data_IF_427462710562
#
_entry.id   IF_427462710562
#
_cell.length_a   1.000
_cell.length_b   1.000
_cell.length_c   1.000
_cell.angle_alpha   90.00
_cell.angle_beta   90.00
_cell.angle_gamma   90.00
#
_symmetry.space_group_name_H-M   'P 1'
#
loop_
_entity.id
_entity.type
_entity.pdbx_description
1 polymer ?
#
# COMPACT_ATOMS: atom_id res chain seq x y z
N UNK A 1 4.76 -26.37 -2.94
CA UNK A 1 4.58 -25.49 -2.40
C UNK A 1 5.48 -24.28 -3.51
N UNK A 2 4.62 -23.82 -3.35
CA UNK A 2 4.55 -22.41 -5.00
C UNK A 2 3.58 -21.42 -5.35
N UNK A 3 2.68 -20.96 -4.77
CA UNK A 3 1.61 -19.97 -4.57
C UNK A 3 1.33 -18.81 -3.67
N UNK A 4 2.80 -18.86 -3.21
CA UNK A 4 2.87 -17.98 -2.22
C UNK A 4 2.98 -16.22 -2.46
N UNK A 5 3.24 -15.92 -3.91
CA UNK A 5 4.14 -14.65 -4.08
C UNK A 5 3.24 -13.98 -4.81
N UNK A 6 2.54 -14.48 -5.76
CA UNK A 6 1.59 -13.80 -6.66
C UNK A 6 0.24 -13.18 -6.14
N UNK A 7 -0.30 -13.40 -5.11
CA UNK A 7 -1.59 -12.84 -4.40
C UNK A 7 -0.79 -11.65 -3.41
N UNK A 8 0.41 -11.45 -3.11
CA UNK A 8 0.66 -10.38 -2.11
C UNK A 8 0.82 -8.99 -3.08
N UNK A 9 0.80 -8.79 -3.81
CA UNK A 9 1.01 -7.90 -4.84
C UNK A 9 -0.45 -7.06 -5.12
N UNK A 10 -1.47 -7.44 -5.24
CA UNK A 10 -2.57 -6.49 -4.97
C UNK A 10 -3.64 -6.07 -4.28
N UNK A 11 -2.89 -6.30 -2.77
CA UNK A 11 -3.53 -5.70 -1.57
C UNK A 11 -2.28 -4.59 -1.41
N UNK A 12 -1.42 -4.21 -1.56
CA UNK A 12 -0.35 -3.40 -1.48
C UNK A 12 -0.14 -2.35 -1.50
N UNK A 13 -1.54 -1.25 -2.18
CA UNK A 13 -1.22 -0.46 -2.55
C UNK A 13 -0.84 1.00 -1.54
N UNK A 14 -1.46 0.35 -0.46
CA UNK A 14 -0.97 2.02 0.56
C UNK A 14 -0.53 1.02 2.04
N UNK A 15 -0.64 0.04 2.57
CA UNK A 15 -0.13 -0.69 3.74
C UNK A 15 1.07 -1.02 4.03
N UNK A 16 1.77 -1.31 2.91
CA UNK A 16 3.20 -2.25 2.53
C UNK A 16 4.66 -1.47 2.67
N UNK A 17 4.33 -0.10 2.34
CA UNK A 17 5.74 0.47 2.44
C UNK A 17 6.91 0.45 3.65
N UNK A 18 5.43 0.79 4.69
CA UNK A 18 6.45 0.75 5.81
C UNK A 18 6.09 -0.74 7.45
N UNK A 19 5.24 -1.63 6.92
CA UNK A 19 5.09 -2.69 7.68
C UNK A 19 5.50 -4.24 7.03
N UNK A 20 6.10 -4.27 6.30
CA UNK A 20 7.21 -5.53 5.85
C UNK A 20 7.17 -5.98 7.41
N UNK A 21 7.10 -7.09 8.12
CA UNK A 21 7.79 -7.34 8.58
C UNK A 21 8.70 -7.08 9.19
N UNK A 22 10.24 -7.10 9.84
CA UNK A 22 11.80 -7.52 9.48
C UNK A 22 11.54 -8.76 9.18
N UNK A 23 12.46 -8.82 8.07
CA UNK A 23 12.54 -10.33 7.38
C UNK A 23 12.98 -11.10 8.63
N UNK A 24 12.08 -11.98 9.11
CA UNK A 24 12.19 -12.88 10.37
C UNK A 24 12.91 -13.98 9.56
N UNK A 25 14.18 -14.23 10.28
CA UNK A 25 15.21 -14.76 10.17
C UNK A 25 14.66 -15.86 10.17
N UNK A 26 14.58 -17.05 9.16
CA UNK A 26 14.04 -18.77 9.27
C UNK A 26 14.00 -19.03 10.66
N UNK A 27 13.10 -18.71 11.61
CA UNK A 27 12.56 -19.42 12.38
C UNK A 27 11.10 -20.49 11.66
N UNK A 28 11.94 -21.62 12.01
CA UNK A 28 11.00 -22.83 11.56
C UNK A 28 9.49 -22.20 12.40
N UNK A 29 8.83 -21.81 11.67
CA UNK A 29 7.29 -21.35 12.35
C UNK A 29 6.81 -22.92 12.94
N UNK A 30 6.85 -23.11 14.01
CA UNK A 30 5.85 -24.04 14.30
C UNK A 30 4.26 -23.82 14.29
N UNK A 31 3.46 -24.70 13.81
CA UNK A 31 1.66 -24.36 14.11
C UNK A 31 1.99 -24.09 15.83
N UNK A 32 1.17 -22.49 15.65
CA UNK A 32 0.79 -22.07 16.92
C UNK A 32 0.54 -20.25 16.85
N UNK A 33 0.13 -20.21 18.44
CA UNK A 33 -0.09 -18.61 17.96
C UNK A 33 1.03 -17.79 18.52
N UNK A 34 1.56 -16.57 18.27
CA UNK A 34 2.41 -15.77 18.26
C UNK A 34 2.19 -14.35 18.51
N UNK A 35 2.12 -13.95 20.17
CA UNK A 35 2.04 -11.93 20.37
C UNK A 35 3.48 -11.47 20.77
N UNK A 36 3.30 -10.80 19.36
CA UNK A 36 4.85 -9.52 19.86
C UNK A 36 4.41 -8.15 20.30
N UNK A 37 4.53 -7.58 21.40
CA UNK A 37 3.82 -6.56 22.26
C UNK A 37 5.39 -6.24 21.67
N UNK A 38 5.69 -4.69 21.82
CA UNK A 38 6.45 -3.61 21.11
C UNK A 38 6.09 -2.40 21.53
N UNK A 39 7.41 -1.63 21.81
CA UNK A 39 7.52 -0.15 21.30
C UNK A 39 8.32 0.43 20.47
N UNK A 40 8.41 1.55 19.94
CA UNK A 40 9.21 2.30 19.41
C UNK A 40 9.29 3.47 19.90
N UNK A 41 10.39 4.31 20.13
CA UNK A 41 10.67 5.54 20.25
C UNK A 41 11.76 5.71 19.22
N UNK A 42 11.52 7.07 18.55
CA UNK A 42 12.28 8.29 17.15
C UNK A 42 12.31 9.34 18.23
N UNK A 43 13.62 10.13 17.18
CA UNK A 43 13.89 11.40 17.23
C UNK A 43 14.03 11.32 15.44
N UNK A 44 12.98 12.25 15.23
CA UNK A 44 12.70 12.67 13.58
C UNK A 44 13.20 14.09 13.58
N UNK A 45 13.45 14.67 12.44
CA UNK A 45 13.47 15.92 11.92
C UNK A 45 12.36 15.52 10.50
N UNK A 46 11.14 16.61 10.74
CA UNK A 46 10.64 17.03 9.33
C UNK A 46 10.73 17.92 8.69
N UNK A 47 11.27 18.42 7.34
CA UNK A 47 11.31 19.68 6.65
C UNK A 47 9.79 20.28 6.41
N UNK A 48 8.91 19.98 6.39
CA UNK A 48 7.75 20.16 5.74
C UNK A 48 6.37 19.78 7.07
N UNK A 49 6.24 20.21 8.47
CA UNK A 49 5.11 20.03 9.03
C UNK A 49 4.04 19.66 8.86
N UNK A 50 4.12 21.40 8.06
CA UNK A 50 2.89 21.85 7.58
C UNK A 50 2.28 20.96 6.33
N UNK A 51 2.83 20.20 5.64
CA UNK A 51 2.33 19.89 4.20
C UNK A 51 1.92 20.54 3.61
N UNK A 52 2.86 22.15 3.32
CA UNK A 52 2.25 23.55 2.22
C UNK A 52 3.14 23.92 1.49
N UNK A 53 3.11 24.36 0.35
CA UNK A 53 3.51 25.07 0.07
C UNK A 53 4.60 25.76 0.21
N UNK A 54 6.31 25.94 0.19
CA UNK A 54 6.90 27.11 0.59
C UNK A 54 5.73 28.47 0.82
N UNK A 55 6.48 29.60 1.38
CA UNK A 55 5.45 30.94 1.46
C UNK A 55 6.39 31.68 0.21
N UNK A 56 5.51 32.15 -0.93
CA UNK A 56 6.42 33.01 -1.63
C UNK A 56 7.75 34.13 -0.84
N UNK A 57 7.48 34.64 -0.23
CA UNK A 57 8.20 35.21 0.92
C UNK A 57 9.70 34.77 1.42
N UNK A 58 9.59 33.90 1.59
CA UNK A 58 10.62 32.73 2.76
C UNK A 58 11.03 31.75 1.64
N UNK A 59 10.28 31.21 0.90
CA UNK A 59 10.77 30.05 -0.08
C UNK A 59 11.37 28.69 0.58
N UNK A 60 11.05 28.74 2.38
CA UNK A 60 11.10 27.63 2.95
C UNK A 60 9.58 27.21 3.35
N UNK A 61 9.59 26.11 3.77
CA UNK A 61 8.87 25.66 5.09
C UNK A 61 9.32 25.39 6.23
N UNK A 62 8.11 24.69 7.04
CA UNK A 62 7.58 24.83 8.06
C UNK A 62 8.52 23.95 8.67
N UNK A 63 10.11 23.18 9.16
CA UNK A 63 10.86 22.39 9.65
C UNK A 63 10.80 22.38 11.02
N UNK A 64 10.49 21.38 11.60
CA UNK A 64 10.81 20.61 13.19
C UNK A 64 11.22 19.40 13.73
N UNK A 65 11.71 19.38 14.45
CA UNK A 65 12.09 18.02 15.30
C UNK A 65 11.04 17.45 16.19
N UNK A 66 10.92 16.54 15.99
CA UNK A 66 9.95 15.52 16.80
C UNK A 66 10.22 14.57 17.46
N UNK A 67 9.66 14.52 18.25
CA UNK A 67 9.65 12.49 19.52
C UNK A 67 8.77 12.26 19.11
N UNK A 68 8.73 10.56 18.47
CA UNK A 68 7.50 9.72 18.25
C UNK A 68 7.68 8.61 19.51
N UNK A 69 6.29 8.08 19.81
CA UNK A 69 6.49 6.85 20.82
C UNK A 69 5.62 5.81 19.62
N UNK A 70 5.68 4.81 19.46
CA UNK A 70 5.08 3.90 18.89
C UNK A 70 4.76 2.96 19.51
N UNK A 71 3.65 2.23 20.37
CA UNK A 71 3.34 1.07 21.43
C UNK A 71 2.52 0.70 19.51
N UNK A 72 3.07 -0.58 19.71
CA UNK A 72 2.49 -1.46 18.71
C UNK A 72 2.25 -2.79 19.64
N UNK A 73 1.42 -3.66 19.24
CA UNK A 73 1.43 -5.65 18.76
C UNK A 73 1.14 -5.65 17.55
N UNK A 74 1.29 -7.07 17.15
CA UNK A 74 1.09 -8.36 16.54
C UNK A 74 0.39 -9.44 16.82
N UNK A 75 -0.63 -10.33 16.19
CA UNK A 75 -0.85 -11.22 16.60
C UNK A 75 -1.06 -12.62 15.38
N UNK A 76 -0.12 -13.57 15.43
CA UNK A 76 0.28 -14.61 14.42
C UNK A 76 -0.79 -15.60 14.08
N UNK A 77 -0.86 -16.58 13.36
CA UNK A 77 -1.56 -17.77 13.99
C UNK A 77 -1.06 -18.22 12.30
N UNK A 78 -0.13 -19.33 12.79
CA UNK A 78 0.18 -20.35 11.73
C UNK A 78 -0.06 -21.60 11.90
N UNK A 79 -0.78 -22.75 10.76
CA UNK A 79 -0.94 -23.62 10.68
C UNK A 79 -0.80 -24.34 8.83
N UNK A 80 -0.90 -25.51 8.90
CA UNK A 80 -0.52 -25.96 7.32
C UNK A 80 -1.98 -25.58 6.65
N UNK A 81 -2.85 -25.14 7.13
CA UNK A 81 -3.93 -24.82 6.30
C UNK A 81 -4.24 -23.02 6.58
N UNK A 82 -3.80 -22.72 7.70
CA UNK A 82 -4.74 -21.21 8.12
C UNK A 82 -3.40 -20.32 7.92
N UNK A 83 -3.12 -18.97 7.86
CA UNK A 83 -1.79 -18.00 8.11
C UNK A 83 -2.62 -16.68 8.23
N UNK A 84 -3.05 -16.41 9.80
CA UNK A 84 -3.51 -15.02 10.38
C UNK A 84 -2.66 -14.54 10.78
N UNK A 85 -2.89 -12.84 10.93
CA UNK A 85 -1.91 -11.48 11.23
C UNK A 85 -2.82 -11.09 11.31
N UNK A 86 -2.80 -10.31 12.46
CA UNK A 86 -3.04 -8.95 13.20
C UNK A 86 -1.89 -8.04 13.68
N UNK A 87 -2.00 -6.94 12.86
CA UNK A 87 -1.10 -5.81 14.23
C UNK A 87 -1.99 -4.60 14.23
N UNK A 88 -1.72 -3.86 15.04
CA UNK A 88 -1.86 -1.78 15.69
C UNK A 88 -0.59 -1.39 15.73
N UNK A 89 -0.68 0.00 15.54
CA UNK A 89 0.58 0.53 15.61
C UNK A 89 -0.09 1.88 16.13
N UNK A 90 0.35 2.65 17.08
CA UNK A 90 -0.48 3.43 17.44
C UNK A 90 0.66 4.56 17.24
N UNK A 91 1.27 5.61 16.68
CA UNK A 91 1.99 6.89 16.61
C UNK A 91 1.70 8.01 17.26
N UNK A 92 2.09 7.97 18.55
CA UNK A 92 2.24 9.55 19.00
C UNK A 92 3.09 10.29 18.61
N UNK A 93 3.20 11.79 18.21
CA UNK A 93 4.43 12.60 17.50
C UNK A 93 3.85 13.71 18.29
N UNK A 94 5.29 14.58 18.72
CA UNK A 94 4.94 15.71 19.58
C UNK A 94 6.22 16.59 18.82
N UNK A 95 5.81 17.48 18.31
CA UNK A 95 6.49 18.59 17.85
C UNK A 95 7.39 19.80 18.65
N UNK A 96 8.64 20.06 18.49
CA UNK A 96 9.03 21.09 19.83
C UNK A 96 8.67 22.52 19.37
N UNK A 97 8.60 23.14 18.06
CA UNK A 97 8.21 24.27 17.70
C UNK A 97 6.66 24.46 17.55
N UNK A 98 6.21 23.58 16.79
CA UNK A 98 4.92 23.46 16.53
C UNK A 98 3.77 22.66 17.27
N UNK A 99 3.70 22.72 18.67
CA UNK A 99 3.27 22.26 19.62
C UNK A 99 1.92 21.39 18.84
N UNK A 100 0.73 22.16 18.32
CA UNK A 100 -0.05 22.89 17.86
C UNK A 100 -0.41 21.68 16.81
N UNK A 101 0.23 21.41 16.25
CA UNK A 101 0.66 19.79 14.80
C UNK A 101 0.59 18.63 15.88
N UNK A 102 0.66 18.37 17.21
CA UNK A 102 1.00 17.36 17.98
C UNK A 102 -0.48 16.23 17.74
N UNK A 103 0.36 15.27 17.17
CA UNK A 103 -0.73 14.31 16.59
C UNK A 103 -1.07 12.90 17.16
N UNK A 104 -1.90 12.30 17.12
CA UNK A 104 -2.41 10.57 17.16
C UNK A 104 -2.18 9.66 15.90
N UNK A 105 -1.97 9.37 15.72
CA UNK A 105 -1.76 8.23 14.11
C UNK A 105 -2.06 6.98 14.49
N UNK A 106 -2.91 6.45 13.74
CA UNK A 106 -3.42 4.57 14.04
C UNK A 106 -3.43 4.12 13.16
N UNK A 107 -2.72 3.16 12.86
CA UNK A 107 -2.49 1.81 12.25
C UNK A 107 -3.16 0.15 12.48
N UNK A 108 -4.45 -0.39 12.05
CA UNK A 108 -4.78 -1.78 12.26
C UNK A 108 -4.71 -2.38 11.02
N UNK A 109 -3.96 -3.51 11.00
CA UNK A 109 -4.34 -4.26 9.92
C UNK A 109 -4.90 -5.95 10.35
N UNK A 110 -5.53 -6.53 9.67
CA UNK A 110 -5.77 -8.12 9.87
C UNK A 110 -5.86 -8.55 8.68
N UNK A 111 -5.11 -9.60 8.12
CA UNK A 111 -5.35 -10.97 7.40
C UNK A 111 -5.34 -12.08 7.84
N UNK A 112 -6.44 -12.93 7.16
CA UNK A 112 -6.36 -14.13 6.77
C UNK A 112 -6.16 -15.01 5.71
N UNK A 113 -5.43 -15.97 5.53
CA UNK A 113 -5.12 -16.79 4.13
C UNK A 113 -5.59 -18.49 5.12
N UNK A 114 -6.94 -18.99 4.66
CA UNK A 114 -7.66 -20.46 4.97
C UNK A 114 -7.47 -20.98 3.54
N UNK A 115 -6.81 -22.48 3.77
CA UNK A 115 -7.60 -23.73 2.82
C UNK A 115 -8.32 -24.40 3.36
N UNK A 116 -9.41 -23.96 2.15
CA UNK A 116 -10.79 -24.21 2.47
C UNK A 116 -10.79 -26.16 2.18
N UNK A 117 -10.06 -26.34 1.18
CA UNK A 117 -10.26 -27.23 0.81
C UNK A 117 -8.74 -27.82 -0.11
N UNK A 118 -8.35 -29.21 -0.51
CA UNK A 118 -7.06 -29.55 -1.53
C UNK A 118 -6.75 -28.11 -2.44
N UNK A 119 -8.23 -27.91 -2.72
CA UNK A 119 -8.33 -26.77 -4.19
C UNK A 119 -8.85 -25.38 -4.22
N UNK A 120 -9.13 -25.29 -3.05
CA UNK A 120 -9.81 -23.52 -2.13
C UNK A 120 -9.27 -22.98 -1.58
N UNK A 121 -8.77 -21.78 -1.66
CA UNK A 121 -8.65 -20.77 -0.55
C UNK A 121 -9.35 -19.76 -0.40
N UNK A 122 -9.36 -19.63 0.76
CA UNK A 122 -10.29 -18.45 0.99
C UNK A 122 -9.23 -17.50 1.17
N UNK A 123 -8.99 -15.96 1.07
CA UNK A 123 -8.27 -15.04 1.91
C UNK A 123 -8.99 -13.71 2.00
N UNK A 124 -8.78 -13.05 2.93
CA UNK A 124 -9.64 -12.13 3.50
C UNK A 124 -8.44 -11.04 4.46
N UNK A 125 -9.23 -9.88 4.31
CA UNK A 125 -8.02 -8.56 5.14
C UNK A 125 -8.50 -7.35 4.96
N UNK A 126 -8.31 -6.73 6.29
CA UNK A 126 -8.54 -5.46 6.53
C UNK A 126 -7.42 -4.32 6.74
N UNK A 127 -7.28 -3.37 6.47
CA UNK A 127 -6.28 -2.21 6.93
C UNK A 127 -7.04 -0.81 7.43
N UNK A 128 -6.75 -0.31 8.26
CA UNK A 128 -7.38 0.81 9.10
C UNK A 128 -6.04 1.58 8.56
N UNK A 129 -6.68 3.18 8.70
CA UNK A 129 -5.66 4.05 8.69
C UNK A 129 -6.14 5.50 9.56
N UNK A 130 -5.52 5.95 10.52
CA UNK A 130 -5.94 7.17 11.09
C UNK A 130 -4.67 8.34 11.07
N UNK A 131 -4.39 9.06 10.22
CA UNK A 131 -3.29 9.95 9.69
C UNK A 131 -3.67 11.61 9.57
N UNK A 132 -2.91 12.69 9.97
CA UNK A 132 -2.78 13.85 10.40
C UNK A 132 -2.38 14.05 8.85
N UNK A 133 -2.05 13.59 7.93
CA UNK A 133 -1.69 14.43 6.31
C UNK A 133 -2.04 13.50 5.69
N UNK A 134 -2.32 13.48 4.23
CA UNK A 134 -3.02 13.07 2.89
C UNK A 134 -1.80 12.10 1.93
N UNK A 135 -0.41 12.66 2.00
CA UNK A 135 0.52 12.17 1.84
C UNK A 135 1.21 10.63 2.17
N UNK A 136 -0.09 10.58 3.11
CA UNK A 136 0.20 9.18 3.96
C UNK A 136 -0.41 8.73 3.26
N UNK A 137 -1.91 8.81 2.94
CA UNK A 137 -2.68 7.63 2.14
C UNK A 137 -2.12 6.67 1.37
N UNK A 138 -1.27 7.68 0.15
CA UNK A 138 -1.10 7.41 -1.17
C UNK A 138 -2.04 7.34 -2.31
N UNK A 139 -2.88 7.83 -1.92
CA UNK A 139 -3.95 8.04 -2.65
C UNK A 139 -4.69 8.35 -4.03
N UNK A 140 -4.79 7.86 -5.28
CA UNK A 140 -4.87 8.17 -6.30
C UNK A 140 -5.64 9.75 -6.47
N UNK A 141 -4.76 10.96 -6.94
CA UNK A 141 -5.57 11.94 -7.34
C UNK A 141 -5.67 13.09 -6.35
N UNK A 142 -5.03 12.73 -5.05
CA UNK A 142 -5.83 13.23 -3.60
C UNK A 142 -3.92 14.02 -3.67
N UNK A 143 -4.43 15.58 -3.15
CA UNK A 143 -3.18 16.51 -3.36
C UNK A 143 -2.78 16.60 -1.63
N UNK A 144 -1.42 16.28 -1.35
CA UNK A 144 -0.53 16.57 -0.04
C UNK A 144 -1.12 17.72 0.38
N UNK A 145 -1.83 17.19 1.41
CA UNK A 145 -2.07 18.37 2.17
C UNK A 145 -2.35 18.21 4.32
N UNK A 146 -2.03 18.59 5.18
CA UNK A 146 -2.30 18.34 6.08
C UNK A 146 -4.04 18.55 7.11
N UNK A 147 -4.55 17.66 6.66
CA UNK A 147 -5.67 17.48 6.75
C UNK A 147 -5.86 15.78 7.39
N UNK A 148 -6.63 15.61 8.40
CA UNK A 148 -6.90 14.73 9.18
C UNK A 148 -7.87 13.88 8.25
N UNK A 149 -7.58 12.45 8.18
CA UNK A 149 -7.96 11.49 7.15
C UNK A 149 -7.78 10.20 8.10
N UNK A 150 -9.47 9.46 7.54
CA UNK A 150 -9.67 8.34 7.65
C UNK A 150 -9.75 7.04 6.75
N UNK A 151 -8.70 6.26 6.71
CA UNK A 151 -8.94 5.38 5.07
C UNK A 151 -9.24 3.71 6.20
N UNK A 152 -10.07 3.32 5.44
CA UNK A 152 -9.84 1.56 5.22
C UNK A 152 -10.33 1.00 4.36
N UNK A 153 -9.86 -0.13 4.06
CA UNK A 153 -9.87 -1.10 3.04
C UNK A 153 -9.48 -2.23 3.38
N UNK A 154 -11.07 -3.18 2.64
CA UNK A 154 -11.66 -4.25 2.85
C UNK A 154 -11.27 -5.25 2.09
N UNK A 155 -10.89 -6.67 2.07
CA UNK A 155 -11.28 -7.12 0.86
C UNK A 155 -11.50 -9.44 1.24
N UNK A 156 -12.19 -9.45 0.16
CA UNK A 156 -12.56 -11.27 0.68
C UNK A 156 -12.42 -11.73 -1.03
N UNK A 157 -11.38 -12.56 -0.93
CA UNK A 157 -11.79 -13.63 -2.28
C UNK A 157 -11.30 -14.86 -1.95
N UNK A 158 -11.70 -15.85 -2.80
CA UNK A 158 -11.31 -17.00 -3.18
C UNK A 158 -10.72 -17.46 -4.46
N UNK A 159 -9.77 -18.31 -4.69
CA UNK A 159 -8.93 -19.07 -5.27
C UNK A 159 -8.59 -20.49 -5.56
N UNK A 160 -9.27 -21.02 -6.53
CA UNK A 160 -9.60 -22.10 -7.00
C UNK A 160 -8.85 -22.65 -7.84
N UNK A 161 -8.35 -24.02 -7.98
CA UNK A 161 -7.77 -25.02 -8.89
C UNK A 161 -9.22 -25.50 -9.79
N UNK A 162 -9.47 -25.17 -10.85
CA UNK A 162 -10.70 -26.08 -11.15
C UNK A 162 -10.10 -27.20 -11.95
N UNK A 163 -8.96 -27.25 -12.87
CA UNK A 163 -8.88 -28.83 -13.60
C UNK A 163 -7.29 -28.26 -12.33
N UNK A 164 -5.83 -29.37 -13.64
CA UNK A 164 -4.81 -29.71 -12.93
C UNK A 164 -4.09 -28.40 -13.67
N UNK A 165 -4.36 -27.90 -14.43
CA UNK A 165 -4.06 -26.52 -15.33
C UNK A 165 -5.02 -25.46 -15.30
N UNK A 166 -6.36 -25.24 -15.02
CA UNK A 166 -6.40 -24.25 -15.00
C UNK A 166 -6.71 -23.75 -13.67
N UNK A 167 -6.61 -22.32 -13.43
CA UNK A 167 -6.98 -22.00 -11.52
C UNK A 167 -7.98 -20.59 -11.74
N UNK A 168 -8.90 -20.30 -10.81
CA UNK A 168 -9.77 -19.28 -11.37
C UNK A 168 -9.53 -17.97 -9.71
N UNK A 169 -9.66 -17.01 -9.76
CA UNK A 169 -9.93 -16.13 -8.41
C UNK A 169 -10.92 -15.21 -8.69
N UNK A 170 -11.58 -14.81 -7.69
CA UNK A 170 -12.47 -14.09 -7.30
C UNK A 170 -12.15 -13.31 -6.20
N UNK A 171 -12.62 -12.16 -6.60
CA UNK A 171 -12.13 -11.16 -4.81
C UNK A 171 -13.05 -10.13 -5.04
N UNK A 172 -13.39 -9.55 -3.98
CA UNK A 172 -14.06 -8.24 -3.51
C UNK A 172 -13.07 -7.39 -3.16
N UNK A 173 -13.52 -6.06 -3.30
CA UNK A 173 -12.53 -4.94 -2.57
C UNK A 173 -13.64 -3.98 -2.05
N UNK A 174 -13.33 -3.49 -1.04
CA UNK A 174 -13.93 -2.39 -0.55
C UNK A 174 -12.54 -1.23 -0.21
N UNK A 175 -12.94 0.31 -0.09
CA UNK A 175 -12.32 0.64 0.20
C UNK A 175 -13.52 2.47 0.84
N UNK A 176 -12.59 3.10 1.73
CA UNK A 176 -13.60 3.72 2.35
C UNK A 176 -12.74 5.08 3.01
N UNK A 177 -12.80 6.35 2.48
CA UNK A 177 -11.92 7.68 3.26
C UNK A 177 -13.01 8.99 3.62
N UNK A 178 -12.37 9.39 4.55
CA UNK A 178 -13.33 10.24 5.35
C UNK A 178 -11.63 11.65 5.52
N UNK A 179 -12.32 13.18 5.27
CA UNK A 179 -11.36 13.82 5.85
C UNK A 179 -12.14 14.51 6.75
N UNK A 180 -11.37 15.46 7.55
CA UNK A 180 -11.76 15.76 9.11
C UNK A 180 -12.59 17.56 8.15
N UNK A 181 -11.87 17.70 7.30
CA UNK A 181 -12.10 19.55 6.99
C UNK A 181 -12.18 18.88 5.35
N UNK A 182 -13.62 18.74 4.78
CA UNK A 182 -14.48 18.37 3.41
C UNK A 182 -14.76 20.36 2.89
N UNK A 183 -13.75 20.05 1.80
CA UNK A 183 -13.76 21.30 0.96
C UNK A 183 -14.05 20.58 -0.11
N UNK A 184 -14.07 21.68 -1.28
CA UNK A 184 -13.97 21.54 -2.82
C UNK A 184 -13.72 20.44 -3.17
N UNK A 185 -12.15 20.34 -2.91
CA UNK A 185 -11.30 19.60 -2.95
C UNK A 185 -11.32 17.97 -3.15
N UNK A 186 -11.44 18.08 -1.46
CA UNK A 186 -11.42 16.56 -0.71
C UNK A 186 -12.50 16.12 -0.48
N UNK A 187 -13.32 15.11 -1.00
CA UNK A 187 -14.71 14.75 -1.08
C UNK A 187 -15.04 13.43 -0.04
N UNK A 188 -14.14 12.41 -0.04
CA UNK A 188 -14.59 11.61 1.20
C UNK A 188 -15.37 10.77 0.03
N UNK A 189 -15.76 9.18 0.44
CA UNK A 189 -16.74 8.38 -0.09
C UNK A 189 -16.22 7.19 0.09
N UNK A 190 -16.73 5.92 -0.64
CA UNK A 190 -16.45 4.75 -0.89
C UNK A 190 -16.27 4.35 -2.42
N UNK A 191 -15.85 2.94 -2.31
CA UNK A 191 -15.39 2.38 -3.59
C UNK A 191 -15.45 0.61 -3.29
N UNK A 192 -16.63 0.12 -4.27
CA UNK A 192 -16.34 -0.95 -4.32
C UNK A 192 -15.74 -1.79 -5.02
N UNK A 193 -15.39 -2.80 -4.93
CA UNK A 193 -15.09 -3.71 -7.09
C UNK A 193 -15.15 -5.14 -6.53
N UNK A 194 -14.84 -5.98 -7.58
CA UNK A 194 -15.15 -6.96 -8.08
C UNK A 194 -13.82 -7.04 -8.74
N UNK A 195 -12.69 -8.15 -8.37
CA UNK A 195 -11.90 -8.43 -9.66
C UNK A 195 -11.88 -10.26 -9.73
N UNK A 196 -11.80 -10.04 -10.91
CA UNK A 196 -11.87 -11.87 -11.61
C UNK A 196 -10.68 -12.31 -12.52
N UNK A 197 -10.50 -13.42 -12.23
CA UNK A 197 -9.27 -14.16 -13.07
C UNK A 197 -9.28 -15.41 -13.77
N UNK A 198 -9.10 -15.74 -14.78
CA UNK A 198 -8.64 -17.19 -14.78
C UNK A 198 -7.32 -17.50 -15.48
N UNK A 199 -6.42 -18.46 -15.32
CA UNK A 199 -4.91 -18.74 -16.19
C UNK A 199 -5.22 -19.95 -16.09
N UNK A 200 -4.63 -20.47 -17.25
CA UNK A 200 -4.26 -21.80 -17.69
C UNK A 200 -2.80 -21.84 -17.96
N UNK A 201 -2.19 -22.84 -16.57
CA UNK A 201 -1.07 -23.32 -17.42
C UNK A 201 -0.95 -23.96 -18.79
N UNK A 202 0.38 -24.01 -19.18
CA UNK A 202 0.62 -24.36 -20.20
C UNK A 202 2.12 -25.37 -20.04
N UNK A 203 3.02 -24.89 -19.08
CA UNK A 203 3.90 -25.82 -18.77
C UNK A 203 4.26 -25.26 -16.99
N UNK A 204 5.27 -25.50 -16.83
CA UNK A 204 5.48 -25.34 -15.24
C UNK A 204 5.91 -23.85 -14.83
N UNK A 205 6.52 -23.11 -16.22
CA UNK A 205 6.84 -22.12 -16.23
C UNK A 205 6.35 -20.73 -16.61
N UNK A 206 4.93 -20.98 -17.48
CA UNK A 206 4.00 -20.15 -18.11
C UNK A 206 2.65 -20.59 -18.24
N UNK A 207 2.07 -19.49 -17.65
CA UNK A 207 0.19 -19.38 -18.39
C UNK A 207 -0.06 -18.28 -18.65
N UNK A 208 -1.62 -18.12 -19.12
CA UNK A 208 -1.70 -17.51 -19.58
C UNK A 208 -3.30 -17.29 -19.41
N UNK A 209 -3.83 -16.16 -19.62
CA UNK A 209 -5.77 -16.22 -19.24
C UNK A 209 -6.15 -14.55 -19.26
N UNK A 210 -6.93 -14.39 -18.68
CA UNK A 210 -7.70 -12.86 -18.91
C UNK A 210 -8.16 -12.69 -17.29
N UNK A 211 -8.32 -11.19 -17.33
CA UNK A 211 -8.90 -10.58 -16.02
C UNK A 211 -10.08 -9.47 -16.40
N UNK A 212 -10.94 -9.31 -15.06
CA UNK A 212 -11.69 -8.33 -14.86
C UNK A 212 -11.73 -7.80 -13.97
N UNK A 213 -11.93 -6.74 -13.81
CA UNK A 213 -12.47 -5.30 -12.92
C UNK A 213 -12.84 -4.78 -12.89
N UNK A 214 -14.50 -4.57 -12.12
CA UNK A 214 -14.98 -3.93 -12.27
C UNK A 214 -15.30 -2.76 -10.88
N UNK A 215 -15.39 -1.40 -10.85
CA UNK A 215 -15.05 -0.69 -9.46
C UNK A 215 -16.29 0.04 -9.65
N UNK A 216 -17.20 -0.06 -8.71
CA UNK A 216 -18.20 1.36 -8.28
C UNK A 216 -17.38 2.39 -6.98
N UNK A 217 -17.48 3.94 -7.21
CA UNK A 217 -17.33 5.05 -6.52
C UNK A 217 -18.66 5.45 -6.41
N UNK A 218 -18.99 5.68 -5.35
CA UNK A 218 -19.69 7.01 -4.40
C UNK A 218 -19.00 7.59 -4.06
N UNK A 219 -18.67 9.10 -4.33
CA UNK A 219 -17.95 10.16 -3.46
C UNK A 219 -19.19 11.19 -3.43
N UNK A 220 -18.61 12.30 -2.46
CA UNK A 220 -18.84 13.22 -2.06
C UNK A 220 -20.32 12.82 -1.55
N UNK A 221 -20.23 12.21 -0.78
CA UNK A 221 -21.65 11.36 -0.25
C UNK A 221 -22.74 11.38 -0.89
N UNK A 222 -22.26 10.38 -1.61
CA UNK A 222 -23.13 9.93 -2.64
C UNK A 222 -24.03 10.69 -3.91
N UNK A 223 -23.50 11.58 -3.99
CA UNK A 223 -23.55 12.72 -4.70
C UNK A 223 -23.25 12.64 -6.56
N UNK A 224 -22.00 11.41 -6.54
CA UNK A 224 -21.34 11.34 -7.50
C UNK A 224 -21.58 9.48 -7.90
N UNK A 225 -21.64 8.63 -9.10
CA UNK A 225 -22.01 7.54 -9.04
C UNK A 225 -20.72 7.31 -10.27
N UNK A 226 -19.80 6.67 -10.13
CA UNK A 226 -18.63 6.33 -11.21
C UNK A 226 -18.22 4.49 -11.36
N UNK A 227 -18.27 4.43 -12.24
CA UNK A 227 -18.10 3.18 -12.80
C UNK A 227 -16.74 2.75 -13.63
N UNK A 228 -15.80 2.14 -13.20
CA UNK A 228 -14.65 1.60 -13.79
C UNK A 228 -14.18 0.86 -14.06
N UNK A 229 -14.11 0.10 -15.21
CA UNK A 229 -13.91 -1.30 -15.69
C UNK A 229 -12.54 -1.40 -16.60
N UNK A 230 -11.77 -2.81 -16.11
CA UNK A 230 -10.50 -3.28 -16.68
C UNK A 230 -10.95 -4.84 -17.20
N UNK A 231 -10.82 -4.89 -18.44
CA UNK A 231 -10.12 -6.16 -18.69
C UNK A 231 -8.79 -5.95 -19.65
N UNK A 232 -8.52 -7.50 -19.63
CA UNK A 232 -7.25 -7.87 -19.96
C UNK A 232 -6.68 -9.09 -20.43
N UNK A 233 -5.77 -9.04 -21.19
CA UNK A 233 -5.33 -10.64 -21.25
C UNK A 233 -3.83 -10.64 -20.51
N UNK A 234 -3.74 -11.46 -19.73
CA UNK A 234 -2.91 -11.81 -18.48
C UNK A 234 -1.89 -12.88 -18.91
N UNK A 235 -0.51 -12.73 -18.87
CA UNK A 235 0.58 -13.79 -18.81
C UNK A 235 1.26 -13.56 -17.33
N UNK A 236 1.95 -14.69 -17.35
CA UNK A 236 2.89 -15.29 -16.27
C UNK A 236 3.73 -16.36 -16.55
N UNK A 237 4.79 -15.66 -16.09
CA UNK A 237 6.12 -16.24 -16.77
C UNK A 237 7.28 -16.48 -15.34
N UNK A 238 7.23 -17.80 -15.26
CA UNK A 238 9.16 -17.92 -13.81
C UNK A 238 9.85 -18.26 -14.78
N UNK A 239 10.90 -17.44 -14.14
CA UNK A 239 12.41 -18.10 -14.66
C UNK A 239 12.64 -18.54 -13.58
N UNK A 240 12.97 -19.92 -13.99
CA UNK A 240 13.35 -20.38 -12.45
C UNK A 240 12.58 -20.39 -11.24
N UNK A 241 12.57 -20.57 -10.28
CA UNK A 241 11.97 -20.80 -8.91
C UNK A 241 12.34 -19.44 -8.02
N UNK A 242 13.04 -18.28 -8.33
CA UNK A 242 13.12 -17.32 -8.00
C UNK A 242 12.68 -16.28 -8.56
N UNK A 243 12.12 -15.97 -10.05
CA UNK A 243 11.65 -15.22 -10.62
C UNK A 243 10.74 -15.34 -11.07
N UNK A 244 9.43 -13.97 -10.65
CA UNK A 244 7.81 -14.48 -11.29
C UNK A 244 8.12 -13.21 -12.39
N UNK A 245 8.01 -12.69 -13.59
CA UNK A 245 7.37 -11.89 -14.09
C UNK A 245 5.99 -11.80 -14.71
N UNK A 246 4.89 -10.81 -14.35
CA UNK A 246 3.54 -11.03 -14.97
C UNK A 246 3.54 -9.58 -15.49
N UNK A 247 2.26 -9.96 -16.92
CA UNK A 247 2.09 -8.54 -17.69
C UNK A 247 0.38 -8.91 -18.32
N UNK A 248 -0.14 -7.70 -17.76
CA UNK A 248 -1.48 -7.64 -18.72
C UNK A 248 -1.70 -6.09 -19.60
N UNK A 249 -2.60 -6.81 -20.26
CA UNK A 249 -2.97 -5.68 -21.53
C UNK A 249 -4.53 -5.82 -22.13
N UNK A 250 -4.86 -4.55 -22.00
CA UNK A 250 -6.23 -4.70 -22.28
C UNK A 250 -7.02 -3.77 -22.75
N UNK A 251 -8.35 -2.58 -22.15
CA UNK A 251 -8.84 -1.88 -22.01
C UNK A 251 -9.42 -1.66 -20.46
N UNK A 252 -8.91 -0.03 -20.11
CA UNK A 252 -9.98 0.52 -18.97
C UNK A 252 -10.94 1.26 -19.61
N UNK A 253 -12.71 1.22 -19.16
CA UNK A 253 -13.69 1.73 -19.81
C UNK A 253 -13.88 2.77 -18.15
N UNK A 254 -14.56 4.37 -18.20
CA UNK A 254 -15.20 4.65 -17.38
C UNK A 254 -16.85 5.11 -17.87
N UNK A 255 -17.55 5.17 -16.71
CA UNK A 255 -18.79 5.26 -17.05
C UNK A 255 -18.73 6.25 -15.60
N UNK A 256 -18.97 7.91 -16.20
CA UNK A 256 -19.35 9.06 -15.06
C UNK A 256 -20.95 9.69 -15.45
N UNK A 257 -22.05 9.08 -14.89
CA UNK A 257 -23.51 9.32 -15.01
C UNK A 257 -23.41 10.74 -14.91
N UNK A 258 -22.86 11.30 -13.99
CA UNK A 258 -22.78 12.63 -13.52
C UNK A 258 -23.04 13.81 -14.53
N UNK A 259 -21.66 13.89 -15.33
CA UNK A 259 -21.12 14.56 -15.94
C UNK A 259 -21.50 14.11 -17.70
N UNK A 260 -22.13 12.46 -18.14
CA UNK A 260 -22.25 12.09 -18.87
C UNK A 260 -21.38 11.83 -19.74
N UNK A 261 -21.14 11.57 -19.25
CA UNK A 261 -19.12 10.95 -19.61
C UNK A 261 -18.69 8.95 -19.84
N UNK A 262 -18.28 9.01 -20.84
CA UNK A 262 -18.03 7.59 -21.31
C UNK A 262 -16.37 7.73 -22.03
N UNK A 263 -15.74 6.87 -21.42
CA UNK A 263 -14.21 7.04 -22.04
C UNK A 263 -13.65 5.68 -22.24
N UNK A 264 -13.30 5.09 -23.09
CA UNK A 264 -12.44 4.04 -23.02
C UNK A 264 -10.92 4.33 -23.69
N UNK A 265 -9.71 3.30 -22.68
CA UNK A 265 -8.33 3.80 -22.67
C UNK A 265 -7.71 2.48 -22.58
N UNK A 266 -6.54 2.56 -22.59
CA UNK A 266 -5.65 1.28 -22.47
C UNK A 266 -5.27 1.07 -21.43
N UNK A 267 -5.59 0.02 -20.36
CA UNK A 267 -5.02 -0.71 -19.56
C UNK A 267 -3.92 -1.13 -20.01
N UNK A 268 -3.06 -1.33 -19.03
CA UNK A 268 -1.44 -2.08 -19.05
C UNK A 268 -1.27 -2.21 -17.07
N UNK A 269 -0.88 -3.69 -16.92
CA UNK A 269 -0.18 -3.80 -15.80
C UNK A 269 0.67 -4.85 -16.21
N UNK A 270 2.26 -4.76 -14.92
CA UNK A 270 3.46 -5.53 -15.20
C UNK A 270 3.60 -5.35 -14.03
N UNK A 271 4.49 -6.64 -13.61
CA UNK A 271 4.96 -7.24 -12.10
C UNK A 271 6.33 -8.10 -12.62
N UNK A 272 7.07 -7.60 -11.43
CA UNK A 272 8.28 -8.11 -11.39
C UNK A 272 8.90 -8.83 -9.98
N UNK A 273 8.82 -10.13 -9.74
CA UNK A 273 9.70 -10.42 -8.40
C UNK A 273 10.30 -11.11 -8.40
N UNK A 274 11.77 -10.72 -7.39
CA UNK A 274 12.79 -11.48 -8.07
C UNK A 274 13.55 -11.90 -6.45
N UNK A 275 13.62 -13.21 -5.90
CA UNK A 275 14.21 -13.84 -4.58
C UNK A 275 15.63 -14.12 -5.03
N UNK A 276 16.60 -13.27 -4.29
CA UNK A 276 17.48 -13.43 -4.33
C UNK A 276 17.80 -14.59 -2.64
N UNK A 277 19.05 -15.20 -2.75
CA UNK A 277 19.38 -15.95 -1.22
C UNK A 277 18.86 -15.38 -0.28
N UNK A 278 19.12 -13.90 -0.02
CA UNK A 278 19.18 -13.11 0.93
C UNK A 278 18.36 -11.48 0.94
N UNK A 279 17.58 -11.33 -0.27
CA UNK A 279 17.26 -10.21 -0.77
C UNK A 279 16.26 -10.54 -1.31
N UNK A 280 14.76 -9.57 -1.42
CA UNK A 280 14.09 -9.91 -1.82
C UNK A 280 13.62 -8.52 -3.38
N UNK A 281 13.72 -8.58 -4.31
CA UNK A 281 13.39 -7.22 -4.78
C UNK A 281 11.96 -7.33 -6.12
N UNK A 282 11.57 -6.67 -5.84
CA UNK A 282 10.09 -6.19 -6.46
C UNK A 282 9.57 -5.26 -7.32
N UNK A 283 8.88 -5.19 -8.17
CA UNK A 283 8.73 -3.50 -9.05
C UNK A 283 6.96 -4.29 -9.54
N UNK A 284 6.35 -3.17 -9.78
CA UNK A 284 5.36 -2.94 -10.79
C UNK A 284 4.99 -1.77 -11.40
N UNK A 285 4.30 -1.68 -12.43
CA UNK A 285 3.71 -0.98 -13.60
C UNK A 285 2.48 -1.20 -13.41
N UNK A 286 1.22 -0.22 -13.37
CA UNK A 286 0.31 -0.11 -13.54
C UNK A 286 -0.82 1.16 -14.34
N UNK A 287 -1.39 1.25 -15.48
CA UNK A 287 -1.91 2.32 -16.25
C UNK A 287 -3.29 1.72 -16.47
N UNK A 288 -4.13 2.58 -15.68
CA UNK A 288 -5.63 2.61 -15.63
C UNK A 288 -6.40 3.86 -15.48
N UNK A 289 -7.94 4.06 -15.91
CA UNK A 289 -8.63 4.58 -15.00
C UNK A 289 -9.52 3.98 -13.73
N UNK A 290 -8.72 5.17 -12.75
CA UNK A 290 -8.88 4.81 -11.30
C UNK A 290 -10.06 6.19 -10.57
N UNK A 291 -10.53 5.59 -9.50
CA UNK A 291 -11.26 7.29 -9.04
C UNK A 291 -10.62 7.51 -8.35
N UNK A 292 -11.01 8.80 -7.79
CA UNK A 292 -10.22 10.03 -7.31
C UNK A 292 -11.20 10.49 -5.86
N UNK A 293 -10.61 10.78 -4.53
CA UNK A 293 -11.38 10.94 -3.58
C UNK A 293 -11.06 12.25 -3.45
N UNK A 294 -10.58 13.02 -4.61
CA UNK A 294 -10.42 14.12 -4.53
C UNK A 294 -10.76 14.99 -6.01
N UNK A 295 -11.01 16.22 -6.65
CA UNK A 295 -10.73 16.84 -7.96
C UNK A 295 -11.74 16.12 -8.96
N UNK A 296 -13.34 15.65 -8.54
CA UNK A 296 -14.11 15.20 -9.93
C UNK A 296 -13.61 14.01 -9.80
N UNK A 297 -13.02 13.18 -9.17
CA UNK A 297 -13.62 11.63 -8.73
C UNK A 297 -12.92 11.17 -10.00
N UNK A 298 -12.12 11.13 -11.30
CA UNK A 298 -11.70 10.81 -12.58
C UNK A 298 -10.52 10.81 -12.93
N UNK A 299 -9.73 9.68 -12.93
CA UNK A 299 -8.02 10.10 -13.25
C UNK A 299 -8.12 8.94 -13.89
N UNK A 300 -6.56 9.36 -14.87
CA UNK A 300 -6.33 8.04 -15.63
C UNK A 300 -4.98 8.09 -14.68
N UNK A 301 -4.80 7.37 -14.16
CA UNK A 301 -3.17 6.85 -13.27
C UNK A 301 -2.73 6.02 -13.94
N UNK A 302 -0.80 6.68 -13.88
CA UNK A 302 0.37 5.83 -13.58
C UNK A 302 1.24 5.36 -12.73
N UNK A 303 1.48 4.35 -12.63
CA UNK A 303 1.94 3.77 -10.94
C UNK A 303 2.94 3.38 -11.50
N UNK A 304 4.39 3.16 -10.86
CA UNK A 304 5.76 3.19 -10.75
C UNK A 304 6.27 2.67 -9.83
N UNK A 305 5.88 1.38 -8.77
CA UNK A 305 6.56 1.19 -7.65
C UNK A 305 7.71 0.17 -7.45
N UNK A 306 8.74 0.42 -6.71
CA UNK A 306 9.46 -0.55 -6.64
C UNK A 306 9.39 -1.03 -4.85
N UNK A 307 10.51 -2.17 -4.29
CA UNK A 307 11.21 -2.42 -3.29
C UNK A 307 12.27 -3.45 -2.99
N UNK A 308 12.81 -2.90 -2.11
CA UNK A 308 13.88 -3.90 -1.68
C UNK A 308 14.02 -4.28 -0.14
N UNK A 309 13.99 -5.68 0.14
CA UNK A 309 14.32 -6.21 1.41
C UNK A 309 15.52 -7.64 1.93
N UNK A 310 16.63 -6.51 1.96
CA UNK A 310 17.58 -7.32 2.58
C UNK A 310 18.23 -7.29 3.70
N UNK A 311 18.87 -8.38 4.33
CA UNK A 311 19.46 -8.26 5.32
C UNK A 311 21.10 -8.45 4.94
N UNK A 312 21.91 -7.59 5.29
CA UNK A 312 23.38 -6.66 4.68
C UNK A 312 24.07 -7.57 5.23
N UNK A 313 24.22 -7.70 6.71
CA UNK A 313 25.68 -8.64 7.55
C UNK A 313 24.76 -9.43 8.45
N UNK A 314 25.21 -10.85 8.42
CA UNK A 314 25.02 -11.88 9.62
C UNK A 314 23.72 -11.68 10.24
N UNK A 315 22.58 -11.52 9.26
CA UNK A 315 20.90 -11.07 9.60
C UNK A 315 20.88 -10.21 11.36
N UNK A 316 21.74 -9.17 11.12
CA UNK A 316 21.92 -8.11 12.23
C UNK A 316 21.76 -7.02 11.50
N UNK A 317 21.66 -6.58 10.32
CA UNK A 317 21.87 -5.39 9.57
C UNK A 317 21.30 -5.31 8.36
N UNK A 318 19.70 -4.69 7.99
CA UNK A 318 18.79 -5.13 7.28
C UNK A 318 19.17 -3.67 6.40
N UNK A 319 17.87 -3.39 5.08
CA UNK A 319 17.81 -2.51 3.95
C UNK A 319 16.32 -2.81 3.80
N UNK A 320 15.28 -2.02 4.20
CA UNK A 320 14.48 -2.13 3.64
C UNK A 320 14.10 -0.44 2.70
N UNK A 321 13.77 -0.85 1.64
CA UNK A 321 13.68 0.57 0.39
C UNK A 321 12.21 0.03 -0.14
N UNK A 322 11.83 1.43 -0.70
CA UNK A 322 10.32 1.39 -0.94
C UNK A 322 10.62 2.56 -1.93
N UNK A 323 10.43 2.56 -3.17
CA UNK A 323 10.12 4.01 -3.70
C UNK A 323 8.64 3.95 -5.02
N UNK A 324 7.48 4.72 -4.89
CA UNK A 324 6.97 5.30 -5.80
C UNK A 324 6.80 6.03 -6.43
N UNK A 325 6.31 5.91 -7.70
CA UNK A 325 6.27 7.48 -8.57
C UNK A 325 4.48 7.32 -9.18
N UNK A 326 3.93 8.06 -9.01
CA UNK A 326 2.49 8.19 -9.62
C UNK A 326 2.51 9.59 -10.46
N UNK A 327 1.39 8.99 -11.69
CA UNK A 327 1.01 10.59 -11.97
C UNK A 327 -0.22 10.41 -12.74
N UNK A 328 -0.96 11.09 -12.30
CA UNK A 328 -2.88 11.56 -12.30
C UNK A 328 -2.67 12.44 -13.18
N UNK A 329 -3.16 12.23 -14.33
CA UNK A 329 -4.06 12.78 -15.35
C UNK A 329 -5.30 12.68 -15.15
N UNK A 330 -6.35 14.18 -15.23
CA UNK A 330 -7.53 14.14 -15.20
C UNK A 330 -8.41 13.82 -16.46
N UNK A 331 -9.15 13.26 -15.98
CA UNK A 331 -10.33 12.79 -17.24
C UNK A 331 -10.65 14.36 -17.54
N UNK A 332 -11.64 15.28 -17.00
CA UNK A 332 -11.99 16.15 -17.31
C UNK A 332 -11.58 17.44 -16.65
N UNK A 333 -11.60 18.42 -17.84
CA UNK A 333 -10.82 19.67 -18.02
C UNK A 333 -10.96 20.27 -16.73
N UNK A 334 -11.55 20.16 -15.97
CA UNK A 334 -11.54 20.92 -14.60
C UNK A 334 -10.81 20.62 -13.75
N UNK A 335 -9.86 19.21 -13.88
CA UNK A 335 -9.38 18.67 -12.53
C UNK A 335 -7.87 18.64 -13.04
N UNK A 336 -7.17 18.48 -11.84
CA UNK A 336 -5.47 18.95 -11.99
C UNK A 336 -4.90 17.63 -12.07
N UNK A 337 -3.72 17.91 -13.03
CA UNK A 337 -2.81 16.67 -12.74
C UNK A 337 -1.77 17.03 -11.50
N UNK A 338 -1.48 15.33 -11.10
CA UNK A 338 -0.80 15.51 -10.04
C UNK A 338 0.06 14.23 -10.03
N UNK A 339 1.87 14.70 -10.07
CA UNK A 339 2.77 13.80 -9.87
C UNK A 339 3.35 13.95 -8.91
N UNK A 340 3.27 12.65 -8.62
CA UNK A 340 3.47 12.14 -6.64
C UNK A 340 4.70 11.21 -6.73
N UNK A 341 5.69 11.35 -5.87
CA UNK A 341 6.62 10.47 -5.53
C UNK A 341 7.42 10.05 -4.43
N UNK A 342 6.99 8.97 -3.62
CA UNK A 342 7.41 8.42 -2.45
C UNK A 342 8.41 7.57 -2.75
N UNK A 343 9.56 7.96 -1.29
CA UNK A 343 10.17 7.38 -1.05
C UNK A 343 10.70 6.91 0.77
N UNK A 344 10.70 5.75 1.32
CA UNK A 344 10.73 5.18 2.32
C UNK A 344 11.73 3.70 2.19
N UNK A 345 13.03 4.76 3.36
CA UNK A 345 14.51 3.74 3.81
C UNK A 345 14.68 3.42 5.07
N UNK A 346 14.29 2.00 5.61
CA UNK A 346 14.94 1.72 6.85
C UNK A 346 16.49 1.03 6.94
N UNK A 347 17.25 1.48 7.65
CA UNK A 347 18.53 0.44 8.01
C UNK A 347 18.30 0.64 9.18
N UNK A 348 18.54 -1.08 9.62
CA UNK A 348 17.76 -1.33 11.25
C UNK A 348 19.15 -2.14 11.35
N UNK A 349 20.23 -2.02 12.82
CA UNK A 349 20.51 -3.05 12.95
C UNK A 349 20.04 -3.07 14.78
N UNK A 350 20.07 -5.15 14.66
CA UNK A 350 20.16 -5.93 15.84
C UNK A 350 20.99 -6.15 16.43
N UNK A 351 21.08 -4.93 17.68
CA UNK A 351 21.82 -4.79 19.15
C UNK A 351 21.71 -6.39 20.03
N UNK A 352 20.13 -6.83 20.28
CA UNK A 352 20.28 -7.89 20.93
C UNK A 352 18.88 -8.37 20.16
N UNK A 353 18.98 -9.92 20.96
CA UNK A 353 17.46 -10.08 20.14
C UNK A 353 15.90 -9.57 20.04
N UNK A 354 16.16 -8.31 21.61
CA UNK A 354 14.95 -7.52 21.02
C UNK A 354 14.52 -6.69 20.96
N UNK A 355 15.87 -6.33 20.69
CA UNK A 355 16.43 -4.62 20.72
C UNK A 355 17.14 -4.43 19.28
N UNK A 356 16.38 -3.25 18.63
CA UNK A 356 16.85 -2.87 17.52
C UNK A 356 17.30 -1.49 17.15
N UNK A 357 17.76 -0.45 16.57
CA UNK A 357 18.33 0.62 16.42
C UNK A 357 18.19 0.37 14.73
N UNK A 358 17.58 1.63 14.10
CA UNK A 358 16.98 1.73 12.87
C UNK A 358 17.22 3.40 12.78
N UNK A 359 17.75 3.69 11.37
CA UNK A 359 17.66 4.77 10.35
C UNK A 359 16.25 4.71 9.68
N UNK A 360 15.96 6.04 9.62
CA UNK A 360 14.34 6.18 9.08
C UNK A 360 14.37 7.05 8.22
N UNK A 361 14.39 6.95 6.85
CA UNK A 361 13.89 8.25 6.20
C UNK A 361 12.69 8.20 5.48
N UNK A 362 11.76 9.10 4.91
CA UNK A 362 10.65 8.93 4.21
C UNK A 362 10.44 10.32 3.54
N UNK A 363 10.69 10.33 2.40
CA UNK A 363 10.29 11.74 1.62
C UNK A 363 9.31 11.21 0.22
N UNK A 364 8.26 12.40 0.95
CA UNK A 364 7.37 12.44 -0.22
C UNK A 364 7.15 13.97 -1.42
N UNK A 365 6.88 14.11 -2.55
CA UNK A 365 7.06 14.73 -3.32
C UNK A 365 5.65 15.25 -4.25
N UNK A 366 5.00 16.02 -4.13
CA UNK A 366 3.56 16.05 -4.94
C UNK A 366 4.57 17.57 -6.13
N UNK A 367 4.00 17.34 -7.08
CA UNK A 367 3.94 18.61 -8.18
C UNK A 367 2.82 18.88 -8.47
N UNK A 368 1.82 20.21 -8.45
CA UNK A 368 0.77 20.46 -8.98
C UNK A 368 0.75 21.42 -9.75
N UNK A 369 -0.11 21.67 -11.12
CA UNK A 369 -0.35 22.99 -12.02
C UNK A 369 -1.06 23.74 -11.76
N UNK A 370 -1.77 23.26 -10.46
CA UNK A 370 -3.07 24.78 -10.28
C UNK A 370 -2.03 25.66 -9.45
N UNK A 371 -1.32 25.55 -7.98
CA UNK A 371 -0.27 26.34 -7.55
C UNK A 371 1.16 26.15 -8.16
N UNK A 372 1.28 26.99 -9.20
CA UNK A 372 2.69 26.87 -8.98
C UNK A 372 4.02 26.77 -8.49
N UNK A 373 3.94 25.71 -7.92
CA UNK A 373 4.64 25.56 -6.64
C UNK A 373 4.90 23.82 -6.56
N UNK A 374 5.83 23.11 -6.06
CA UNK A 374 6.05 21.50 -5.02
C UNK A 374 6.01 21.88 -3.83
N UNK A 375 5.20 20.67 -3.57
CA UNK A 375 5.15 20.07 -2.46
C UNK A 375 6.68 18.94 -1.98
N UNK A 376 7.61 19.38 -1.21
CA UNK A 376 8.67 18.32 -0.93
C UNK A 376 8.29 18.53 1.14
N UNK A 377 8.85 16.92 1.53
CA UNK A 377 8.85 16.71 2.71
C UNK A 377 9.70 15.94 3.20
N UNK A 378 10.53 15.73 4.14
CA UNK A 378 11.67 15.17 4.31
C UNK A 378 11.66 14.53 5.79
N UNK A 379 11.14 12.86 6.06
CA UNK A 379 11.50 13.23 7.65
C UNK A 379 12.46 12.40 7.75
N UNK A 380 13.63 12.12 8.83
CA UNK A 380 14.39 11.47 8.39
C UNK A 380 15.11 11.30 10.49
N UNK A 381 15.29 10.59 10.73
CA UNK A 381 15.89 10.26 12.07
C UNK A 381 16.33 8.60 12.63
N UNK A 382 16.56 8.62 14.03
CA UNK A 382 16.94 7.56 14.52
C UNK A 382 15.93 6.74 15.79
N UNK A 383 15.62 5.48 15.46
CA UNK A 383 14.52 5.05 16.29
C UNK A 383 15.27 3.79 17.09
N UNK A 384 14.41 3.77 18.21
CA UNK A 384 14.71 2.26 18.82
C UNK A 384 14.00 1.62 19.22
N UNK A 385 13.78 0.40 18.72
CA UNK A 385 12.36 -0.58 18.94
C UNK A 385 12.70 -1.28 19.70
N UNK A 386 12.20 -1.85 20.67
CA UNK A 386 11.87 -2.90 21.55
C UNK A 386 10.40 -3.63 21.22
N UNK A 387 10.92 -5.30 21.00
CA UNK A 387 9.87 -5.58 20.34
C UNK A 387 10.24 -7.68 21.50
N UNK A 388 9.13 -8.28 21.55
CA UNK A 388 9.45 -9.18 22.33
C UNK A 388 8.33 -10.30 22.02
N UNK A 389 8.46 -11.46 20.98
CA UNK A 389 7.61 -12.58 20.77
C UNK A 389 7.79 -13.49 21.84
N UNK A 390 6.04 -13.34 22.20
CA UNK A 390 5.55 -14.44 23.25
C UNK A 390 4.91 -15.39 22.44
N UNK A 391 5.57 -16.90 22.26
CA UNK A 391 4.79 -17.84 21.97
C UNK A 391 3.54 -18.00 23.12
N UNK A 392 2.31 -18.50 22.41
CA UNK A 392 1.04 -18.66 23.33
C UNK A 392 1.00 -20.39 22.76
N UNK A 393 1.50 -20.90 24.08
CA UNK A 393 1.41 -22.56 24.33
C UNK A 393 -0.36 -22.74 24.31
N UNK A 394 -0.92 -23.55 23.65
CA UNK A 394 -2.01 -24.15 23.76
C UNK A 394 -2.02 -25.52 24.97
#
# INVERSE_FOLDING_TARGET
MTSLAALALLASSVARAQDAPPAEFNSWQLPGWTFTPGVTFGWLHDTNVAVAFPPADIGKTAADNLFEMEPFGSLEYFSPRTNFSSSYHGFVRRYFDFDELNSLEQRAEVSLRHRLTRRLTLSTGEAFLRTPTTDQLELNGVPFERNGSRYNAAFAGLEGRITRTVTASARYEFTWVDFDRKDAILNGGFINGVHGEVTKAFDARSSAGGEYTVRWADLDQGTRHLSFQNTGALYRYRTGERTTLEAAAGFAHLIDRFNDVSRTGLYLRAGLTHRLQRATIGASYERSYVPSFAFGGTNQSQETRGYVTMPLSRNRLYLEESAAWRRTDPLLAQEIPLDSIWIHTTVGYALVRYFRVEGYHAFSRQDTRLFAGQINRNIIGVQFVVARPLRIEQ
#
